data_IF_281368157195
#
_entry.id   IF_281368157195
#
_cell.length_a   1.000
_cell.length_b   1.000
_cell.length_c   1.000
_cell.angle_alpha   90.00
_cell.angle_beta   90.00
_cell.angle_gamma   90.00
#
_symmetry.space_group_name_H-M   'P 1'
#
loop_
_entity.id
_entity.type
_entity.pdbx_description
1 polymer ?
#
# COMPACT_ATOMS: atom_id res chain seq x y z
N UNK A 1 7.12 5.36 -4.10
CA UNK A 1 6.85 4.43 -5.11
C UNK A 1 8.05 3.44 -4.72
N UNK A 2 7.78 2.30 -5.00
CA UNK A 2 8.13 0.94 -5.26
C UNK A 2 8.89 0.19 -6.35
N UNK A 3 9.67 -0.49 -6.96
CA UNK A 3 9.70 -1.31 -8.30
C UNK A 3 8.46 -2.06 -8.04
N UNK A 4 8.11 -2.68 -8.97
CA UNK A 4 7.28 -4.17 -9.04
C UNK A 4 7.79 -5.58 -8.88
N UNK A 5 9.28 -5.74 -9.09
CA UNK A 5 10.62 -6.83 -9.05
C UNK A 5 10.15 -6.75 -7.07
N UNK A 6 9.73 -6.06 -6.75
CA UNK A 6 9.23 -6.36 -5.08
C UNK A 6 7.96 -6.95 -5.01
N UNK A 7 6.86 -7.38 -5.44
CA UNK A 7 6.05 -7.86 -5.30
C UNK A 7 6.05 -9.24 -5.29
N UNK A 8 5.36 -9.74 -4.01
CA UNK A 8 5.90 -11.27 -3.96
C UNK A 8 3.91 -11.25 -3.51
N UNK A 9 3.50 -12.95 -3.64
CA UNK A 9 2.23 -12.97 -3.61
C UNK A 9 1.51 -13.73 -1.83
N UNK A 10 0.26 -13.48 -1.82
CA UNK A 10 -0.01 -14.24 -0.15
C UNK A 10 0.26 -15.26 -0.21
N UNK A 11 1.19 -15.82 1.37
CA UNK A 11 1.29 -16.98 1.68
C UNK A 11 3.14 -17.19 0.87
N UNK A 12 3.42 -16.62 0.27
CA UNK A 12 4.83 -16.56 -0.50
C UNK A 12 6.39 -16.23 0.67
N UNK A 13 6.98 -16.87 0.48
CA UNK A 13 8.34 -16.30 1.74
C UNK A 13 8.85 -14.99 1.22
N UNK A 14 9.14 -14.51 2.76
CA UNK A 14 9.97 -12.90 2.59
C UNK A 14 11.16 -13.80 2.73
N UNK A 15 11.96 -12.55 1.90
CA UNK A 15 13.36 -13.25 1.97
C UNK A 15 14.27 -11.32 2.38
N UNK A 16 14.82 -12.20 3.66
CA UNK A 16 15.27 -11.36 4.40
C UNK A 16 16.90 -10.79 3.42
N UNK A 17 17.32 -9.17 3.36
CA UNK A 17 18.58 -9.19 3.06
C UNK A 17 19.85 -9.75 4.00
N UNK A 18 20.73 -10.38 2.82
CA UNK A 18 22.14 -10.48 3.96
C UNK A 18 22.82 -9.15 4.12
N UNK A 19 23.16 -9.13 5.71
CA UNK A 19 24.03 -7.88 6.11
C UNK A 19 23.23 -6.87 6.34
N UNK A 20 21.82 -6.92 6.39
CA UNK A 20 20.51 -5.91 6.70
C UNK A 20 20.58 -6.12 8.01
N UNK A 21 20.60 -5.72 9.33
CA UNK A 21 20.06 -5.69 10.29
C UNK A 21 18.89 -5.94 10.39
N UNK A 22 17.86 -4.91 11.18
CA UNK A 22 16.74 -4.49 11.72
C UNK A 22 16.02 -4.56 10.03
N UNK A 23 14.99 -5.47 9.93
CA UNK A 23 13.82 -5.43 9.10
C UNK A 23 12.89 -5.52 9.74
N UNK A 24 11.45 -4.09 9.46
CA UNK A 24 10.10 -4.38 9.93
C UNK A 24 8.93 -4.75 8.85
N UNK A 25 7.85 -4.98 9.22
CA UNK A 25 6.74 -5.66 8.15
C UNK A 25 5.68 -4.99 9.10
N UNK A 26 4.99 -4.01 8.19
CA UNK A 26 3.73 -2.91 8.59
C UNK A 26 2.91 -3.55 7.25
N UNK A 27 1.29 -3.62 8.29
CA UNK A 27 -0.05 -4.21 7.97
C UNK A 27 -0.52 -2.92 7.10
N UNK A 28 -1.01 -2.47 6.10
CA UNK A 28 -1.32 -1.24 5.55
C UNK A 28 -2.91 -1.47 4.70
N UNK A 29 -3.83 -0.54 4.70
CA UNK A 29 -5.36 -0.74 3.86
C UNK A 29 -4.40 -0.22 2.38
N UNK A 30 -4.66 -1.04 1.24
CA UNK A 30 -4.51 -0.81 -0.40
C UNK A 30 -5.37 -0.48 -0.71
N UNK A 31 -5.44 0.59 -1.51
CA UNK A 31 -6.04 1.26 -2.00
C UNK A 31 -5.92 1.10 -3.53
N UNK A 32 -7.06 -0.02 -4.38
CA UNK A 32 -6.68 -0.09 -5.88
C UNK A 32 -7.43 0.57 -6.71
N UNK A 33 -6.98 1.36 -7.70
CA UNK A 33 -7.53 2.63 -8.75
C UNK A 33 -8.49 1.28 -10.27
N UNK A 34 -9.24 1.74 -10.14
CA UNK A 34 -10.35 0.93 -11.26
C UNK A 34 -10.48 1.34 -12.22
N UNK A 35 -10.05 3.60 -12.08
CA UNK A 35 -10.22 4.08 -13.80
C UNK A 35 -9.02 4.57 -13.85
N UNK A 36 -8.80 5.47 -15.17
CA UNK A 36 -7.96 6.57 -14.72
C UNK A 36 -8.39 7.89 -14.15
N UNK A 37 -7.12 8.36 -13.51
CA UNK A 37 -7.71 9.26 -12.66
C UNK A 37 -6.85 10.99 -12.84
N UNK A 38 -6.99 11.62 -13.02
CA UNK A 38 -6.13 13.10 -13.03
C UNK A 38 -7.36 14.54 -12.55
N UNK A 39 -6.25 15.09 -11.04
CA UNK A 39 -7.52 16.25 -10.79
C UNK A 39 -8.57 16.15 -10.01
N UNK A 40 -8.85 14.95 -9.31
CA UNK A 40 -10.19 14.10 -9.20
C UNK A 40 -10.52 15.24 -7.45
N UNK A 41 -11.63 15.54 -7.50
CA UNK A 41 -11.61 16.47 -6.38
C UNK A 41 -12.24 15.11 -5.32
N UNK A 42 -12.39 15.44 -4.04
CA UNK A 42 -12.18 14.62 -2.55
C UNK A 42 -13.49 13.69 -2.95
N UNK A 43 -14.52 14.25 -3.28
CA UNK A 43 -15.94 13.93 -3.46
C UNK A 43 -16.31 12.64 -4.31
N UNK A 44 -15.73 12.90 -6.01
CA UNK A 44 -15.59 11.73 -6.61
C UNK A 44 -14.00 10.74 -6.59
N UNK A 45 -13.40 10.89 -5.54
CA UNK A 45 -12.36 9.79 -5.47
C UNK A 45 -12.72 8.77 -5.02
N UNK A 46 -14.40 8.12 -4.48
CA UNK A 46 -14.92 6.83 -4.40
C UNK A 46 -15.24 6.33 -5.58
N UNK A 47 -15.46 7.19 -7.01
CA UNK A 47 -15.88 6.51 -8.36
C UNK A 47 -14.79 6.02 -9.22
N UNK A 48 -13.46 6.39 -8.59
CA UNK A 48 -12.21 6.03 -8.76
C UNK A 48 -11.79 4.86 -8.35
N UNK A 49 -12.27 4.52 -7.27
CA UNK A 49 -11.37 3.42 -6.61
C UNK A 49 -12.48 1.90 -6.68
N UNK A 50 -11.22 1.10 -7.37
CA UNK A 50 -12.34 -0.44 -7.63
C UNK A 50 -12.32 -1.50 -6.36
N UNK A 51 -11.54 -1.00 -5.02
CA UNK A 51 -11.84 -1.70 -4.27
C UNK A 51 -10.46 -1.83 -3.18
N UNK A 52 -10.52 -2.28 -2.07
CA UNK A 52 -9.46 -2.22 -0.45
C UNK A 52 -8.84 -3.46 -0.65
N UNK A 53 -7.79 -3.78 -0.52
CA UNK A 53 -7.00 -4.71 -0.19
C UNK A 53 -6.00 -5.07 1.30
N UNK A 54 -6.00 -6.00 1.84
CA UNK A 54 -4.46 -6.12 2.62
C UNK A 54 -2.69 -5.53 1.97
N UNK A 55 -2.34 -5.31 2.76
CA UNK A 55 -0.92 -4.89 2.29
C UNK A 55 0.49 -4.90 3.03
N UNK A 56 1.34 -5.73 3.19
CA UNK A 56 2.06 -5.75 3.45
C UNK A 56 3.34 -5.18 3.18
N UNK A 57 3.93 -4.26 4.01
CA UNK A 57 4.97 -3.11 3.70
C UNK A 57 6.23 -3.66 4.24
N UNK A 58 6.92 -4.33 3.64
CA UNK A 58 8.19 -4.55 4.44
C UNK A 58 9.73 -3.41 4.10
N UNK A 59 9.98 -3.17 5.42
CA UNK A 59 11.46 -2.02 5.19
C UNK A 59 12.27 -2.63 5.91
N UNK A 60 13.65 -2.58 5.31
CA UNK A 60 14.68 -2.39 5.57
C UNK A 60 14.98 -1.17 6.34
N UNK A 61 14.68 -1.17 8.25
CA UNK A 61 14.80 0.14 9.07
C UNK A 61 16.15 0.56 9.29
N UNK A 62 17.09 -0.12 9.35
CA UNK A 62 18.88 -0.16 9.63
C UNK A 62 19.22 0.95 8.35
N UNK A 63 18.67 0.88 7.27
CA UNK A 63 19.11 1.62 5.95
C UNK A 63 18.25 3.05 6.40
N UNK A 64 17.35 3.15 6.95
CA UNK A 64 16.77 4.36 6.90
C UNK A 64 17.26 5.00 7.69
N UNK A 65 17.84 4.58 8.81
CA UNK A 65 18.50 5.20 10.08
C UNK A 65 20.02 5.63 9.87
N UNK A 66 20.00 5.30 8.98
CA UNK A 66 21.33 5.89 8.34
C UNK A 66 20.95 6.89 7.51
N UNK A 67 19.86 7.16 6.51
CA UNK A 67 19.79 7.97 6.06
C UNK A 67 18.54 8.08 5.80
N UNK A 68 17.28 8.95 6.27
CA UNK A 68 15.81 8.68 6.11
C UNK A 68 15.60 9.13 4.44
N UNK A 69 16.64 9.20 3.72
CA UNK A 69 16.36 9.44 2.43
C UNK A 69 16.94 8.53 1.37
N UNK A 70 17.10 7.59 2.21
CA UNK A 70 17.00 6.23 1.43
C UNK A 70 15.56 5.09 1.78
N UNK A 71 14.68 6.01 1.95
CA UNK A 71 13.14 5.30 1.68
C UNK A 71 13.41 4.31 0.63
N UNK A 72 13.07 4.98 -0.57
CA UNK A 72 13.18 3.64 -1.90
C UNK A 72 14.28 2.55 -1.74
N UNK A 73 15.55 3.10 -1.26
CA UNK A 73 16.46 2.08 -1.13
C UNK A 73 16.10 0.37 -0.37
N UNK A 74 15.53 0.99 0.95
CA UNK A 74 14.94 0.08 2.09
C UNK A 74 13.93 -0.50 2.10
N UNK A 75 13.17 -0.15 0.82
CA UNK A 75 11.93 -0.91 1.14
C UNK A 75 11.66 -1.25 -1.29
N UNK A 76 12.97 -1.43 -1.73
CA UNK A 76 12.74 -2.10 -2.48
C UNK A 76 13.25 -3.43 -2.90
N UNK A 77 13.62 -4.07 -1.93
CA UNK A 77 14.28 -5.63 -2.18
C UNK A 77 13.10 -6.36 -2.35
N UNK A 78 13.92 -7.66 -2.97
CA UNK A 78 13.02 -8.73 -3.60
C UNK A 78 12.02 -8.59 -2.43
N UNK A 79 10.91 -9.19 -2.75
CA UNK A 79 9.31 -9.76 -1.73
C UNK A 79 9.22 -9.17 -0.28
N UNK A 80 9.42 -7.54 -0.32
CA UNK A 80 9.18 -6.24 0.21
C UNK A 80 7.88 -5.76 0.44
N UNK A 81 7.15 -6.21 -0.74
CA UNK A 81 5.99 -6.06 -0.84
C UNK A 81 4.82 -6.87 -1.26
N UNK A 82 3.98 -7.49 -0.63
CA UNK A 82 3.13 -8.36 -0.61
C UNK A 82 1.49 -7.56 -0.48
N UNK A 83 0.39 -7.80 -1.78
CA UNK A 83 -0.68 -7.49 -1.52
C UNK A 83 -1.91 -8.43 -1.71
N UNK A 84 -3.08 -7.95 -1.45
CA UNK A 84 -3.95 -9.83 -1.53
C UNK A 84 -4.21 -10.24 -0.11
N UNK A 85 -4.83 -11.65 -0.13
CA UNK A 85 -5.32 -11.88 -1.58
C UNK A 85 -6.54 -12.03 -1.80
N UNK A 86 -7.55 -10.62 -1.31
CA UNK A 86 -8.65 -10.66 -1.54
C UNK A 86 -8.80 -8.52 -2.11
N UNK A 87 -9.06 -8.83 -3.13
CA UNK A 87 -10.14 -7.03 -3.35
C UNK A 87 -11.43 -7.12 -3.09
N UNK A 88 -11.34 -6.33 -1.65
CA UNK A 88 -13.05 -5.98 -1.37
C UNK A 88 -13.68 -5.12 -1.71
N UNK A 89 -14.56 -4.96 -2.33
CA UNK A 89 -15.41 -3.29 -3.05
C UNK A 89 -15.70 -2.65 -2.28
N UNK A 90 -15.56 -1.10 -2.75
CA UNK A 90 -16.44 -0.16 -1.82
C UNK A 90 -17.90 -0.57 -1.48
N UNK A 91 -18.68 -0.99 -1.64
CA UNK A 91 -20.18 -1.72 -1.48
C UNK A 91 -20.09 -2.55 -0.16
N UNK A 92 -19.01 -3.59 -0.67
CA UNK A 92 -18.68 -4.87 0.35
C UNK A 92 -17.81 -4.37 1.60
N UNK A 93 -16.99 -3.13 1.36
CA UNK A 93 -16.26 -2.88 2.75
C UNK A 93 -17.28 -2.62 3.79
N UNK A 94 -18.09 -1.90 3.56
CA UNK A 94 -19.34 -0.46 4.83
C UNK A 94 -18.28 0.51 5.11
N UNK A 95 -18.42 0.41 6.19
CA UNK A 95 -17.90 2.05 6.54
C UNK A 95 -16.23 1.96 6.08
N UNK A 96 -15.34 2.56 5.73
CA UNK A 96 -13.65 2.48 5.95
C UNK A 96 -12.94 2.71 7.05
N UNK A 97 -14.14 3.94 8.03
CA UNK A 97 -13.47 4.77 9.35
C UNK A 97 -13.53 3.48 10.50
N UNK A 98 -14.25 2.05 10.25
CA UNK A 98 -14.41 1.06 11.15
C UNK A 98 -13.09 -0.04 11.06
N UNK A 99 -12.73 -0.18 9.90
CA UNK A 99 -11.79 -0.92 8.79
C UNK A 99 -10.07 -1.16 10.17
N UNK A 100 -10.01 -1.98 11.28
CA UNK A 100 -8.77 -2.34 11.80
C UNK A 100 -8.08 -2.61 10.73
N UNK A 101 -6.78 -2.13 11.12
CA UNK A 101 -5.37 -2.93 9.81
C UNK A 101 -4.33 -3.26 11.18
N UNK A 102 -4.34 -4.73 11.27
CA UNK A 102 -3.01 -5.24 11.86
C UNK A 102 -2.02 -5.74 11.37
N UNK A 103 -0.80 -6.23 12.14
CA UNK A 103 0.10 -6.78 11.54
C UNK A 103 0.16 -7.82 12.58
N UNK A 104 0.40 -9.09 12.42
CA UNK A 104 0.36 -10.59 13.34
C UNK A 104 1.59 -11.20 12.96
N UNK A 105 2.41 -11.78 13.99
CA UNK A 105 3.57 -12.47 14.18
C UNK A 105 3.42 -13.66 14.60
N UNK A 106 3.68 -14.56 14.31
CA UNK A 106 3.72 -16.06 15.07
C UNK A 106 2.02 -16.16 16.07
N UNK A 107 0.87 -15.51 15.51
CA UNK A 107 -0.06 -15.69 16.19
C UNK A 107 -0.49 -13.96 17.07
N UNK A 108 0.46 -13.19 17.46
CA UNK A 108 0.37 -12.32 18.17
C UNK A 108 0.21 -11.01 17.65
N UNK A 109 -0.81 -10.13 17.91
CA UNK A 109 -0.76 -8.75 17.58
C UNK A 109 0.09 -8.23 17.68
N UNK A 110 1.56 -7.48 16.48
CA UNK A 110 2.39 -6.65 17.18
C UNK A 110 2.41 -5.14 16.85
N UNK A 111 0.93 -4.88 16.05
CA UNK A 111 0.49 -3.55 15.92
C UNK A 111 -1.10 -3.42 15.06
N UNK A 112 -1.91 -2.82 15.51
CA UNK A 112 -3.23 -2.81 15.21
C UNK A 112 -3.80 -1.15 14.78
N UNK A 113 -4.15 -1.24 14.16
CA UNK A 113 -4.61 0.87 14.69
C UNK A 113 -5.95 1.06 12.89
N UNK A 114 -7.29 2.02 13.57
CA UNK A 114 -8.30 1.67 13.22
C UNK A 114 -8.14 2.77 11.71
N UNK A 115 -8.89 2.88 10.90
CA UNK A 115 -8.82 4.21 9.49
C UNK A 115 -9.29 5.20 10.20
N UNK A 116 -10.23 5.30 11.26
CA UNK A 116 -10.88 6.44 11.65
C UNK A 116 -9.29 7.22 12.43
N UNK A 117 -8.41 6.39 12.40
CA UNK A 117 -7.32 7.44 13.27
C UNK A 117 -5.92 8.01 11.91
N UNK A 118 -6.54 7.59 10.55
CA UNK A 118 -5.74 8.20 9.93
C UNK A 118 -5.93 9.55 9.94
N UNK A 119 -4.49 10.35 9.44
CA UNK A 119 -4.46 12.00 9.44
C UNK A 119 -5.34 12.28 8.31
N UNK A 120 -5.15 11.75 6.96
CA UNK A 120 -5.75 11.58 5.89
C UNK A 120 -6.79 10.72 5.63
N UNK A 121 -7.40 10.59 5.00
CA UNK A 121 -8.78 9.89 4.68
C UNK A 121 -8.56 9.29 3.18
N UNK A 122 -8.35 7.93 3.15
CA UNK A 122 -8.05 7.25 1.99
C UNK A 122 -8.69 8.00 0.59
N UNK A 123 -9.64 8.60 0.16
CA UNK A 123 -10.41 9.41 -0.63
C UNK A 123 -9.88 10.97 -0.46
N UNK A 124 -9.37 11.29 0.46
CA UNK A 124 -8.47 12.31 0.30
C UNK A 124 -7.12 12.38 0.23
N UNK A 125 -6.64 11.34 -0.19
CA UNK A 125 -5.06 10.75 -0.04
C UNK A 125 -5.67 10.26 -2.42
N UNK A 126 -6.57 9.73 -2.43
CA UNK A 126 -6.81 8.96 -3.41
C UNK A 126 -7.08 10.74 -4.69
N UNK A 127 -7.38 12.13 -4.16
CA UNK A 127 -7.82 13.43 -4.98
C UNK A 127 -6.33 14.03 -4.78
N UNK A 128 -5.79 14.20 -3.16
CA UNK A 128 -4.20 14.71 -3.75
C UNK A 128 -3.53 13.81 -4.35
N UNK A 129 -3.46 12.76 -4.76
CA UNK A 129 -2.32 11.91 -5.66
C UNK A 129 -2.58 12.09 -6.77
N UNK A 130 -4.03 12.47 -7.15
CA UNK A 130 -4.30 13.06 -8.55
C UNK A 130 -4.44 14.22 -9.05
N UNK A 131 -3.66 15.06 -8.40
CA UNK A 131 -3.15 16.66 -8.38
C UNK A 131 -1.78 16.49 -8.87
N UNK A 132 -1.34 15.77 -8.63
CA UNK A 132 -0.27 15.69 -8.83
C UNK A 132 0.52 14.49 -9.63
N UNK A 133 0.08 13.48 -10.16
CA UNK A 133 -0.05 12.36 -10.64
C UNK A 133 -1.56 11.93 -11.46
N UNK A 134 -0.68 10.99 -12.88
CA UNK A 134 -2.21 10.36 -13.34
C UNK A 134 -2.01 9.09 -12.82
N UNK A 135 -3.30 8.82 -12.11
CA UNK A 135 -3.69 7.79 -11.76
C UNK A 135 -4.05 6.69 -12.30
N UNK A 136 -3.55 5.55 -12.59
CA UNK A 136 -4.02 4.45 -14.02
C UNK A 136 -4.38 3.35 -13.24
N UNK A 137 -5.84 2.40 -13.70
CA UNK A 137 -5.89 1.00 -13.25
C UNK A 137 -4.94 -0.35 -13.37
N UNK A 138 -5.18 -0.82 -12.22
CA UNK A 138 -4.03 -1.91 -11.44
C UNK A 138 -3.37 -2.68 -12.63
N UNK A 139 -4.49 -2.74 -13.62
CA UNK A 139 -4.66 -3.74 -14.88
C UNK A 139 -3.88 -3.15 -16.20
N UNK A 140 -3.95 -1.87 -16.29
CA UNK A 140 -3.53 -0.56 -17.33
C UNK A 140 -2.33 -1.07 -18.00
N UNK A 141 -2.37 -1.82 -18.92
CA UNK A 141 -0.93 -2.74 -19.55
C UNK A 141 -0.06 -1.48 -20.25
N UNK A 142 -1.05 0.05 -20.66
CA UNK A 142 -0.66 0.73 -21.67
C UNK A 142 0.16 2.16 -20.27
N UNK A 143 0.92 2.08 -19.82
CA UNK A 143 1.41 2.71 -18.84
C UNK A 143 2.60 4.16 -19.67
N UNK A 144 3.25 3.51 -20.95
CA UNK A 144 3.86 4.44 -21.41
C UNK A 144 3.45 5.24 -22.93
N UNK A 145 2.72 5.17 -22.97
CA UNK A 145 2.04 6.32 -23.85
C UNK A 145 1.88 7.78 -23.25
N UNK A 146 2.73 8.64 -24.01
CA UNK A 146 2.74 10.24 -23.87
C UNK A 146 1.62 11.18 -23.58
#
# INVERSE_FOLDING_TARGET
>A
MRPDTTITGPGDRVRLPKGIGRVTAEAELGVVIGRKATDVPEEDAPSVVAGFTTVLDMTAEDILRKNPRYLTRAKSFDTFFSFGPELVTPEEVGELGDIEVSTVLNGEVRRKNTVSNMTFSPYWLVSFHSMVMRLLPSNDTNRQRP
#
